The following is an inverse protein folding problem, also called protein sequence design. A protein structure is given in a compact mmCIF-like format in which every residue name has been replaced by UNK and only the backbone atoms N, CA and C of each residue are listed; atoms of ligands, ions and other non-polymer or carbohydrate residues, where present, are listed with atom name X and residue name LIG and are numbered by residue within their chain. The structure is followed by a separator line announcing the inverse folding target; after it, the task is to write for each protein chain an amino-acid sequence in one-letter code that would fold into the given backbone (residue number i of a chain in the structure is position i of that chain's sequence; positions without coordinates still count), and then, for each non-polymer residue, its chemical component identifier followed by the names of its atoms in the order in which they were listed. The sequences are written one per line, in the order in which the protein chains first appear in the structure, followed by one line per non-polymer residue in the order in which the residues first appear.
data_IF_539358050885
#
_entry.id   IF_539358050885
#
_cell.length_a   1.000
_cell.length_b   1.000
_cell.length_c   1.000
_cell.angle_alpha   90.00
_cell.angle_beta   90.00
_cell.angle_gamma   90.00
#
_symmetry.space_group_name_H-M   'P 1'
#
loop_
_entity.id
_entity.type
_entity.pdbx_description
1 polymer ?
#
# COMPACT_ATOMS: atom_id res chain seq x y z
N UNK A 1 21.39 3.25 9.21
CA UNK A 1 20.00 3.56 9.99
C UNK A 1 18.88 3.37 8.92
N UNK A 2 18.07 1.90 8.62
CA UNK A 2 16.83 2.44 7.78
C UNK A 2 15.76 3.30 8.53
N UNK A 3 15.53 4.12 8.10
CA UNK A 3 14.16 5.16 8.61
C UNK A 3 12.94 4.52 8.89
N UNK A 4 12.51 4.08 9.95
CA UNK A 4 11.16 2.91 10.24
C UNK A 4 10.02 4.35 8.92
N UNK A 5 10.33 3.65 8.12
CA UNK A 5 8.93 4.70 7.14
C UNK A 5 7.85 4.51 8.15
N UNK A 6 7.10 5.99 7.93
CA UNK A 6 6.12 6.15 9.08
C UNK A 6 4.46 5.36 8.81
N UNK A 7 4.33 4.15 9.39
CA UNK A 7 2.98 3.45 9.61
C UNK A 7 2.56 3.99 10.23
N UNK A 8 3.11 4.68 11.49
CA UNK A 8 2.04 4.62 12.62
C UNK A 8 0.46 5.76 12.77
N UNK A 9 0.38 5.73 11.48
CA UNK A 9 -0.42 7.22 11.19
C UNK A 9 -1.85 6.65 10.71
N UNK A 10 -2.84 6.55 11.54
CA UNK A 10 -4.59 6.78 10.64
C UNK A 10 -4.66 7.33 9.90
N UNK A 11 -5.16 7.03 8.38
CA UNK A 11 -5.57 7.58 7.14
C UNK A 11 -7.00 7.53 6.57
N UNK A 12 -7.45 8.81 6.07
CA UNK A 12 -8.63 8.22 5.35
C UNK A 12 -8.72 7.22 4.24
N UNK A 13 -9.61 6.79 4.37
CA UNK A 13 -9.57 5.21 3.36
C UNK A 13 -10.41 5.77 2.30
N UNK A 14 -9.74 5.72 1.00
CA UNK A 14 -10.83 5.83 -0.51
C UNK A 14 -11.83 5.41 -0.93
N UNK A 15 -12.61 5.86 -1.23
CA UNK A 15 -14.17 5.49 -1.06
C UNK A 15 -13.83 4.16 -1.84
N UNK A 16 -13.07 3.62 -2.88
CA UNK A 16 -12.89 2.28 -3.89
C UNK A 16 -12.39 1.22 -3.06
N UNK A 17 -11.57 1.93 -1.52
CA UNK A 17 -10.41 1.05 -1.26
C UNK A 17 -11.48 0.15 0.02
N UNK A 18 -12.25 1.11 0.88
CA UNK A 18 -13.43 1.02 1.98
C UNK A 18 -13.70 -0.39 1.58
N UNK A 19 -13.84 -1.42 0.65
CA UNK A 19 -14.43 -2.18 0.72
C UNK A 19 -13.69 -3.53 1.06
N UNK A 20 -11.79 -3.37 1.32
CA UNK A 20 -11.08 -4.03 1.87
C UNK A 20 -10.38 -3.72 3.10
N UNK A 21 -11.61 -2.94 3.62
CA UNK A 21 -10.95 -2.70 5.28
C UNK A 21 -12.29 -2.35 5.86
N UNK A 22 -13.24 -3.29 5.56
CA UNK A 22 -14.59 -3.80 6.71
C UNK A 22 -14.28 -3.85 7.79
N UNK A 23 -13.48 -3.59 8.48
CA UNK A 23 -13.03 -4.02 9.93
C UNK A 23 -12.70 -2.42 10.44
N UNK A 24 -12.76 -1.35 9.71
CA UNK A 24 -12.63 -0.06 9.85
C UNK A 24 -14.08 0.88 8.75
N UNK A 25 -15.12 0.78 9.84
CA UNK A 25 -16.17 1.32 8.89
C UNK A 25 -16.26 2.85 8.99
N UNK A 26 -15.55 3.83 9.97
CA UNK A 26 -15.53 4.96 10.32
C UNK A 26 -14.72 5.62 8.94
N UNK A 27 -14.34 4.66 7.93
CA UNK A 27 -13.17 5.18 7.14
C UNK A 27 -12.46 5.57 7.57
N UNK A 28 -11.46 5.40 8.44
CA UNK A 28 -10.55 5.28 9.06
C UNK A 28 -9.25 4.63 9.27
N UNK A 29 -8.11 4.44 8.98
CA UNK A 29 -7.36 2.89 9.10
C UNK A 29 -6.11 2.88 8.92
N UNK A 30 -5.21 2.55 9.44
CA UNK A 30 -3.79 2.27 9.83
C UNK A 30 -3.22 2.25 8.70
N UNK A 31 -2.02 3.25 7.95
CA UNK A 31 -1.57 3.15 6.79
C UNK A 31 -1.32 2.16 6.13
N UNK A 32 -0.54 0.78 7.17
CA UNK A 32 -0.13 -0.16 6.51
C UNK A 32 -0.77 -1.22 6.38
N UNK A 33 -2.20 -1.02 7.05
CA UNK A 33 -3.44 -1.97 6.97
C UNK A 33 -3.73 -1.67 5.40
N UNK A 34 -3.86 -0.37 5.14
CA UNK A 34 -4.74 0.37 3.74
C UNK A 34 -3.92 0.03 2.54
N UNK A 35 -2.17 -0.19 2.84
CA UNK A 35 -1.57 -0.25 2.08
C UNK A 35 -1.45 -2.12 1.46
N UNK A 36 -1.27 -2.65 2.62
CA UNK A 36 -1.12 -4.22 2.37
C UNK A 36 -2.62 -5.05 1.92
N UNK A 37 -3.55 -4.27 2.02
CA UNK A 37 -5.48 -4.35 2.16
C UNK A 37 -5.25 -4.48 0.00
N UNK A 38 -4.42 -3.39 0.05
CA UNK A 38 -4.25 -2.91 -1.32
C UNK A 38 -3.98 -3.48 -2.53
N UNK A 39 -3.05 -4.18 -1.61
CA UNK A 39 -1.55 -4.59 -2.19
C UNK A 39 -2.05 -6.32 -2.53
N UNK A 40 -2.88 -6.43 -1.97
CA UNK A 40 -3.57 -8.01 -1.64
C UNK A 40 -4.50 -8.10 -3.08
N UNK A 41 -5.55 -6.88 -3.04
CA UNK A 41 -6.61 -7.62 -3.45
C UNK A 41 -6.98 -6.53 -4.61
N UNK A 42 -6.32 -5.33 -4.60
CA UNK A 42 -7.07 -3.36 -5.21
C UNK A 42 -6.48 -4.02 -6.54
N UNK A 43 -7.14 -3.45 -7.53
CA UNK A 43 -6.62 -3.41 -8.95
C UNK A 43 -5.57 -3.10 -9.11
N UNK A 44 -4.78 -2.54 -10.50
CA UNK A 44 -3.58 -2.36 -11.19
C UNK A 44 -4.09 -0.94 -11.13
N UNK A 45 -5.26 -0.34 -11.24
CA UNK A 45 -5.51 1.09 -10.98
C UNK A 45 -5.56 1.91 -9.78
N UNK A 46 -6.31 0.93 -8.58
CA UNK A 46 -5.71 0.64 -7.10
C UNK A 46 -4.47 1.07 -6.33
N UNK A 47 -3.30 -0.18 -7.29
CA UNK A 47 -2.10 -0.29 -6.81
C UNK A 47 -1.59 1.39 -7.20
N UNK A 48 -1.95 1.71 -8.30
CA UNK A 48 -1.27 2.95 -9.11
C UNK A 48 -1.79 4.16 -7.98
N UNK A 49 -3.10 4.41 -7.96
CA UNK A 49 -3.85 5.33 -6.85
C UNK A 49 -2.68 5.24 -5.56
N UNK A 50 -2.44 4.35 -5.22
CA UNK A 50 -2.16 4.06 -3.38
C UNK A 50 -0.62 4.91 -4.12
N UNK A 51 0.23 4.13 -4.30
CA UNK A 51 1.34 3.98 -5.22
C UNK A 51 1.51 5.96 -5.00
N UNK A 52 1.05 6.31 -5.78
CA UNK A 52 1.09 8.05 -5.83
C UNK A 52 0.49 8.48 -4.63
N UNK A 53 0.10 8.12 -3.93
CA UNK A 53 -0.05 9.00 -2.23
C UNK A 53 0.69 8.21 -1.44
N UNK A 54 1.71 7.23 -1.45
CA UNK A 54 2.34 6.66 -0.52
C UNK A 54 3.78 5.77 -1.32
N UNK A 55 4.22 6.57 -1.87
CA UNK A 55 5.44 5.93 -2.77
C UNK A 55 6.35 5.03 -1.88
N UNK A 56 7.04 6.02 -0.68
CA UNK A 56 8.02 5.20 0.11
C UNK A 56 7.45 4.48 1.09
N UNK A 57 5.85 4.55 1.64
CA UNK A 57 5.77 3.26 2.37
C UNK A 57 4.90 2.13 1.56
N UNK A 58 4.90 2.22 0.42
CA UNK A 58 4.68 1.36 -0.80
C UNK A 58 6.17 0.72 -1.00
N UNK A 59 7.13 0.80 -1.06
CA UNK A 59 8.56 0.45 -1.24
C UNK A 59 8.43 -0.64 0.50
N UNK A 60 8.14 0.54 1.44
CA UNK A 60 8.40 -0.07 2.65
C UNK A 60 7.46 -1.35 2.74
N UNK A 61 6.38 -1.65 2.49
CA UNK A 61 5.31 -2.89 2.44
C UNK A 61 5.87 -4.14 1.52
N UNK A 62 6.07 -3.76 0.26
CA UNK A 62 7.11 -4.62 -0.53
C UNK A 62 7.98 -5.18 -0.02
N UNK A 63 8.80 -4.43 0.33
CA UNK A 63 10.32 -5.07 1.42
C UNK A 63 9.97 -5.93 2.35
N UNK A 64 9.06 -5.43 3.28
CA UNK A 64 8.79 -6.13 4.68
C UNK A 64 7.83 -7.49 4.54
N UNK A 65 7.26 -7.51 3.28
CA UNK A 65 5.90 -8.43 3.40
C UNK A 65 6.18 -9.63 2.20
N UNK A 66 6.80 -10.74 2.55
CA UNK A 66 7.13 -11.77 1.56
C UNK A 66 5.93 -12.13 0.37
N UNK A 67 4.63 -11.79 1.29
CA UNK A 67 2.95 -12.75 0.50
C UNK A 67 2.73 -12.17 -0.59
N UNK A 68 3.44 -10.75 -0.57
CA UNK A 68 2.84 -9.74 -1.53
C UNK A 68 3.08 -10.14 -2.80
N UNK A 69 2.08 -10.28 -3.93
CA UNK A 69 2.31 -11.14 -5.03
C UNK A 69 3.62 -10.18 -6.20
N UNK A 70 4.30 -11.22 -6.70
CA UNK A 70 5.24 -10.72 -7.64
C UNK A 70 5.24 -9.54 -8.53
N UNK A 71 3.70 -10.11 -9.48
CA UNK A 71 3.35 -8.75 -10.14
C UNK A 71 2.99 -7.23 -9.59
N UNK A 72 2.53 -7.14 -8.57
CA UNK A 72 2.40 -5.87 -7.31
C UNK A 72 4.18 -5.36 -6.93
N UNK A 73 4.78 -6.87 -6.34
CA UNK A 73 6.60 -5.84 -6.83
C UNK A 73 6.64 -5.37 -7.14
N UNK A 74 6.53 -6.13 -8.29
CA UNK A 74 7.40 -5.74 -9.62
C UNK A 74 6.74 -4.16 -10.43
N UNK A 75 5.32 -4.11 -10.13
CA UNK A 75 5.14 -2.50 -10.42
C UNK A 75 5.55 -1.68 -9.37
N UNK A 76 5.58 -1.92 -8.02
CA UNK A 76 5.79 -0.72 -7.38
C UNK A 76 7.03 -0.40 -7.50
N UNK A 77 8.15 -1.37 -7.96
CA UNK A 77 9.55 -0.99 -8.02
C UNK A 77 9.52 -0.36 -9.31
N UNK A 78 9.28 -0.64 -10.36
CA UNK A 78 9.14 -0.32 -11.54
C UNK A 78 8.85 1.55 -11.82
N UNK A 79 7.48 1.62 -10.49
CA UNK A 79 7.25 2.96 -10.49
C UNK A 79 7.91 4.14 -9.93
N UNK A 80 8.87 3.06 -8.49
CA UNK A 80 9.81 3.92 -8.10
C UNK A 80 11.40 4.26 -8.54
N UNK A 81 11.71 3.59 -9.37
CA UNK A 81 13.18 3.82 -10.54
C UNK A 81 13.91 2.82 -9.92
N UNK A 82 13.50 1.78 -9.40
CA UNK A 82 14.34 0.32 -9.07
C UNK A 82 13.57 -0.64 -9.98
N UNK A 83 12.88 -0.74 -11.45
CA UNK A 83 13.15 -1.65 -12.25
C UNK A 83 14.47 -2.24 -12.04
N UNK A 84 14.69 -3.79 -11.99
CA UNK A 84 15.48 -4.29 -12.45
C UNK A 84 15.83 -4.22 -14.24
#
# INVERSE_FOLDING_TARGET
MRTLIGFKNNVPVPEDLQKFLWDHPEGLAPLEKLLLRTFQYGSYEQLKKIYSQYPEQSVGIITRYSDIKRGVKYWIKEWHGEAD
#
